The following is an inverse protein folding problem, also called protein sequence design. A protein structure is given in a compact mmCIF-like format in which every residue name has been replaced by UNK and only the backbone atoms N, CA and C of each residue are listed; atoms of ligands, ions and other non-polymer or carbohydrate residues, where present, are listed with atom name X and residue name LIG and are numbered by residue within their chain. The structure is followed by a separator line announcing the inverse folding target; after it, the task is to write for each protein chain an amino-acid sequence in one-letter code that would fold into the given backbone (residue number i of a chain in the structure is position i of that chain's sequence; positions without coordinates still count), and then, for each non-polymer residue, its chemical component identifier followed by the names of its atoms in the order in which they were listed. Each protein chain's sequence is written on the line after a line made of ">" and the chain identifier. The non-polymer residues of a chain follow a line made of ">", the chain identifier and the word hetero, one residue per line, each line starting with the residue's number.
data_IF_855053800182
#
_entry.id   IF_855053800182
#
_cell.length_a   1.000
_cell.length_b   1.000
_cell.length_c   1.000
_cell.angle_alpha   90.00
_cell.angle_beta   90.00
_cell.angle_gamma   90.00
#
_symmetry.space_group_name_H-M   'P 1'
#
loop_
_entity.id
_entity.type
_entity.pdbx_description
1 polymer ?
#
# COMPACT_ATOMS: atom_id res chain seq x y z
N UNK A 1 -24.49 -28.48 21.68
CA UNK A 1 -23.23 -27.31 21.45
C UNK A 1 -22.72 -26.28 20.57
N UNK A 2 -23.90 -26.00 19.53
CA UNK A 2 -24.05 -25.06 18.50
C UNK A 2 -23.52 -23.38 18.54
N UNK A 3 -24.10 -23.20 19.39
CA UNK A 3 -24.30 -21.65 20.28
C UNK A 3 -23.19 -20.55 20.65
N UNK A 4 -21.84 -21.47 20.65
CA UNK A 4 -21.03 -20.73 21.62
C UNK A 4 -19.67 -19.92 20.23
N UNK A 5 -19.50 -20.92 19.06
CA UNK A 5 -19.32 -19.93 18.09
C UNK A 5 -19.33 -18.66 17.76
N UNK A 6 -20.41 -18.55 17.26
CA UNK A 6 -21.42 -16.81 16.81
C UNK A 6 -21.42 -16.19 17.39
N UNK A 7 -21.34 -15.97 18.96
CA UNK A 7 -21.07 -15.19 20.31
C UNK A 7 -19.58 -14.28 19.61
N UNK A 8 -18.67 -15.16 19.57
CA UNK A 8 -17.38 -14.86 19.53
C UNK A 8 -16.35 -14.07 18.64
N UNK A 9 -17.25 -14.85 17.53
CA UNK A 9 -16.62 -14.01 15.90
C UNK A 9 -17.25 -12.90 15.71
N UNK A 10 -18.76 -12.47 16.48
CA UNK A 10 -18.98 -11.29 16.22
C UNK A 10 -18.56 -9.94 17.39
N UNK A 11 -18.52 -10.61 18.65
CA UNK A 11 -17.56 -9.69 19.56
C UNK A 11 -15.89 -9.34 18.77
N UNK A 12 -15.66 -10.30 18.28
CA UNK A 12 -14.07 -9.98 17.82
C UNK A 12 -14.15 -9.14 16.61
N UNK A 13 -15.24 -9.04 15.99
CA UNK A 13 -15.54 -7.80 14.65
C UNK A 13 -15.90 -7.01 15.17
N UNK A 14 -16.56 -6.91 16.30
CA UNK A 14 -17.22 -5.33 16.85
C UNK A 14 -15.59 -4.55 17.08
N UNK A 15 -15.20 -5.43 17.60
CA UNK A 15 -14.14 -4.83 18.51
C UNK A 15 -12.66 -4.26 17.95
N UNK A 16 -12.91 -5.44 17.15
CA UNK A 16 -11.82 -4.69 15.56
C UNK A 16 -12.10 -3.33 14.70
N UNK A 17 -13.63 -3.31 14.66
CA UNK A 17 -14.27 -2.31 13.69
C UNK A 17 -14.03 -0.98 15.11
N UNK A 18 -14.47 -1.31 16.37
CA UNK A 18 -14.05 0.12 17.11
C UNK A 18 -12.73 0.30 17.28
N UNK A 19 -12.04 -0.22 17.39
CA UNK A 19 -10.60 -0.11 17.33
C UNK A 19 -10.22 0.61 16.20
N UNK A 20 -10.44 0.22 14.90
CA UNK A 20 -10.44 0.74 13.71
C UNK A 20 -11.37 2.51 13.49
N UNK A 21 -11.98 2.64 14.52
CA UNK A 21 -12.87 3.48 14.27
C UNK A 21 -12.51 4.98 15.23
N UNK A 22 -11.63 3.76 16.22
CA UNK A 22 -10.94 5.03 16.76
C UNK A 22 -9.62 5.46 16.64
N UNK A 23 -8.59 5.04 15.79
CA UNK A 23 -7.42 5.28 15.17
C UNK A 23 -8.14 6.11 13.93
N UNK A 24 -9.05 6.19 13.00
CA UNK A 24 -9.18 6.94 12.38
C UNK A 24 -9.91 8.75 13.02
N UNK A 25 -10.15 8.53 14.14
CA UNK A 25 -10.20 9.70 14.92
C UNK A 25 -9.47 10.40 15.02
N UNK A 26 -8.18 9.95 15.07
CA UNK A 26 -7.12 10.52 15.76
C UNK A 26 -6.61 11.67 14.78
N UNK A 27 -6.60 12.96 15.61
CA UNK A 27 -5.57 13.89 14.49
C UNK A 27 -5.04 13.97 13.46
N UNK A 28 -4.20 12.77 13.68
CA UNK A 28 -2.85 12.93 12.52
C UNK A 28 -3.70 11.88 11.19
N UNK A 29 -4.43 10.87 11.67
CA UNK A 29 -5.43 10.31 10.69
C UNK A 29 -6.38 11.40 9.94
N UNK A 30 -6.68 12.27 10.21
CA UNK A 30 -7.48 13.16 9.57
C UNK A 30 -6.87 13.91 9.15
N UNK A 31 -5.72 14.56 9.76
CA UNK A 31 -4.52 15.55 8.64
C UNK A 31 -4.38 14.35 7.60
N UNK A 32 -3.78 13.36 7.81
CA UNK A 32 -3.42 12.61 6.74
C UNK A 32 -4.12 12.37 5.31
N UNK A 33 -5.65 11.97 5.84
CA UNK A 33 -6.67 11.68 4.88
C UNK A 33 -6.79 12.94 4.11
N UNK A 34 -6.95 14.07 4.48
CA UNK A 34 -7.31 15.48 4.49
C UNK A 34 -6.14 15.80 3.20
N UNK A 35 -4.86 15.60 3.08
CA UNK A 35 -3.86 15.48 2.91
C UNK A 35 -3.47 14.63 1.13
N UNK A 36 -3.65 12.99 1.67
CA UNK A 36 -3.79 12.25 0.26
C UNK A 36 -5.11 12.52 -0.42
N UNK A 37 -6.16 12.91 0.15
CA UNK A 37 -7.36 13.23 -0.81
C UNK A 37 -7.05 14.56 -1.52
N UNK A 38 -6.27 15.25 -1.52
CA UNK A 38 -5.95 16.78 -2.22
C UNK A 38 -5.09 16.31 -3.44
N UNK A 39 -4.78 15.28 -3.05
CA UNK A 39 -3.76 15.08 -4.69
C UNK A 39 -4.53 14.39 -5.95
N UNK A 40 -4.10 14.86 -6.90
CA UNK A 40 -4.58 14.48 -8.54
C UNK A 40 -3.73 13.31 -8.72
N UNK A 41 -4.15 11.92 -9.10
CA UNK A 41 -3.50 11.20 -9.97
C UNK A 41 -3.66 10.74 -11.16
N UNK A 42 -3.40 10.99 -12.16
CA UNK A 42 -3.61 10.32 -13.47
C UNK A 42 -2.49 9.60 -14.41
N UNK A 43 -2.39 8.98 -15.22
CA UNK A 43 -2.15 8.56 -16.43
C UNK A 43 -1.19 9.59 -17.20
N UNK A 44 0.26 10.09 -17.33
CA UNK A 44 1.11 11.37 -18.07
C UNK A 44 -0.04 11.44 -19.07
N UNK A 45 -0.32 10.47 -20.22
CA UNK A 45 -1.17 10.41 -21.42
C UNK A 45 -2.68 10.96 -21.38
N UNK A 46 -2.91 10.75 -20.07
CA UNK A 46 -4.81 10.93 -19.48
C UNK A 46 -5.02 12.05 -18.36
N UNK A 47 -4.35 13.24 -18.73
CA UNK A 47 -4.72 14.22 -17.37
C UNK A 47 -5.79 14.78 -16.86
N UNK A 48 -7.03 14.33 -17.79
CA UNK A 48 -8.38 14.55 -17.55
C UNK A 48 -9.16 13.41 -17.01
N UNK A 49 -8.67 12.16 -17.24
CA UNK A 49 -9.33 11.06 -16.29
C UNK A 49 -8.17 10.58 -14.85
N UNK A 50 -8.79 11.40 -14.42
CA UNK A 50 -7.45 11.12 -12.92
C UNK A 50 -8.38 9.48 -12.17
N UNK A 51 -7.07 9.15 -11.63
CA UNK A 51 -7.87 7.77 -10.83
C UNK A 51 -8.41 8.30 -9.60
N UNK A 52 -9.58 7.34 -8.94
CA UNK A 52 -9.99 7.57 -8.22
C UNK A 52 -9.23 6.85 -6.76
N UNK A 53 -9.40 7.51 -5.79
CA UNK A 53 -8.96 7.19 -4.22
C UNK A 53 -10.24 6.39 -4.01
N UNK A 54 -9.60 5.58 -2.63
CA UNK A 54 -10.16 5.09 -2.11
C UNK A 54 -10.41 5.89 -0.91
N UNK A 55 -11.53 5.83 -0.83
CA UNK A 55 -12.39 6.69 0.19
C UNK A 55 -11.78 6.36 2.23
N UNK A 56 -11.48 5.43 1.98
CA UNK A 56 -10.62 5.42 3.68
C UNK A 56 -9.71 4.71 3.58
N UNK A 57 -8.43 4.82 4.10
CA UNK A 57 -7.25 4.26 4.22
C UNK A 57 -7.45 3.16 4.32
N UNK A 58 -6.22 2.00 3.35
CA UNK A 58 -6.47 0.26 3.78
C UNK A 58 -5.85 0.41 4.65
N UNK A 59 -5.04 1.03 5.21
CA UNK A 59 -4.00 0.58 6.82
C UNK A 59 -3.99 1.76 7.67
N UNK A 60 -4.05 1.95 8.99
CA UNK A 60 -3.08 2.75 9.33
C UNK A 60 -1.78 2.07 10.29
N UNK A 61 -1.07 2.60 9.97
CA UNK A 61 0.67 2.01 10.76
C UNK A 61 1.25 2.84 12.00
N UNK A 62 1.61 2.39 12.31
CA UNK A 62 2.87 2.65 13.44
C UNK A 62 4.33 2.51 13.54
N UNK A 63 5.46 3.55 13.33
CA UNK A 63 6.78 2.73 13.12
C UNK A 63 7.67 3.58 14.30
N UNK A 64 8.30 2.66 15.00
CA UNK A 64 8.93 3.44 16.21
C UNK A 64 10.42 2.69 16.02
N UNK A 65 10.92 1.96 14.96
CA UNK A 65 12.00 1.28 14.71
C UNK A 65 13.35 2.42 14.55
N UNK A 66 12.59 3.10 13.15
CA UNK A 66 13.66 4.37 12.57
C UNK A 66 12.57 5.52 13.38
N UNK A 67 12.50 5.50 13.92
CA UNK A 67 11.83 6.83 14.81
C UNK A 67 9.93 6.99 14.61
N UNK A 68 9.62 7.91 15.62
CA UNK A 68 8.49 7.48 16.49
C UNK A 68 7.62 8.22 14.74
N UNK A 69 6.95 7.42 14.32
CA UNK A 69 5.68 8.12 13.09
C UNK A 69 4.64 7.25 13.53
N UNK A 70 3.26 8.31 12.81
CA UNK A 70 2.21 7.32 12.84
C UNK A 70 1.39 8.04 10.95
N UNK A 71 1.06 7.23 10.35
CA UNK A 71 0.67 7.55 9.20
C UNK A 71 -0.24 6.81 8.57
N UNK A 72 -1.25 6.82 7.36
CA UNK A 72 -2.15 6.19 7.04
C UNK A 72 -2.10 5.56 5.46
N UNK A 73 -1.94 4.59 4.97
CA UNK A 73 -2.06 4.08 3.37
C UNK A 73 -3.01 4.14 2.90
N UNK A 74 -2.61 4.90 1.59
CA UNK A 74 -3.88 5.28 0.70
C UNK A 74 -4.10 4.59 -0.72
N UNK A 75 -4.89 4.28 -1.87
CA UNK A 75 -4.82 3.81 -3.04
C UNK A 75 -5.75 4.28 -3.84
N UNK A 76 -5.15 4.50 -4.84
CA UNK A 76 -5.95 5.35 -6.00
C UNK A 76 -6.08 3.54 -7.22
N UNK A 77 -7.60 3.81 -7.41
CA UNK A 77 -7.77 2.65 -8.46
C UNK A 77 -8.01 3.07 -9.72
N UNK A 78 -7.55 2.48 -10.87
CA UNK A 78 -8.16 2.10 -12.45
C UNK A 78 -9.83 2.15 -12.33
N UNK A 79 -10.31 2.87 -12.98
CA UNK A 79 -11.90 2.11 -13.20
C UNK A 79 -12.22 0.44 -13.34
N UNK A 80 -11.26 0.23 -13.26
CA UNK A 80 -11.74 -2.22 -12.97
C UNK A 80 -11.24 -2.18 -12.03
N UNK A 81 -10.76 -0.96 -10.63
CA UNK A 81 -11.01 -1.45 -9.40
C UNK A 81 -9.10 -1.93 -9.33
N UNK A 82 -8.73 -2.24 -10.21
CA UNK A 82 -7.18 -2.31 -10.28
C UNK A 82 -6.35 -0.91 -9.62
N UNK A 83 -5.14 -1.06 -8.68
CA UNK A 83 -4.33 -0.52 -7.78
C UNK A 83 -3.66 0.52 -8.70
N UNK A 84 -3.94 1.80 -9.59
CA UNK A 84 -3.06 2.53 -9.87
C UNK A 84 -1.60 3.34 -9.11
N UNK A 85 -1.82 3.72 -8.05
CA UNK A 85 -1.21 4.40 -7.34
C UNK A 85 -1.30 4.12 -5.90
N UNK A 86 -0.39 4.23 -4.71
CA UNK A 86 -0.14 3.79 -3.28
C UNK A 86 0.67 5.28 -2.52
N UNK A 87 -0.03 4.85 -1.42
CA UNK A 87 0.77 6.72 -0.92
C UNK A 87 0.83 6.24 0.33
N UNK A 88 1.63 6.70 1.37
CA UNK A 88 1.96 6.77 2.66
C UNK A 88 1.92 7.84 3.15
N UNK A 89 1.08 8.71 3.84
CA UNK A 89 1.28 9.47 4.54
C UNK A 89 1.33 10.16 5.82
N UNK A 90 1.92 10.70 6.43
CA UNK A 90 2.65 10.19 8.00
C UNK A 90 2.88 11.17 8.80
N UNK A 91 2.79 11.78 9.79
CA UNK A 91 2.98 12.47 10.85
C UNK A 91 4.86 12.28 11.58
N UNK A 92 5.77 12.51 11.33
CA UNK A 92 7.13 12.77 12.19
C UNK A 92 7.15 13.33 13.02
N UNK A 93 6.87 13.24 14.43
CA UNK A 93 8.03 14.02 15.12
C UNK A 93 9.14 14.47 15.70
N UNK A 94 9.04 16.01 15.42
CA UNK A 94 10.52 16.82 15.56
C UNK A 94 10.36 17.19 16.58
N UNK A 95 11.46 17.25 17.03
CA UNK A 95 12.31 17.70 18.53
C UNK A 95 12.10 18.93 18.61
N UNK A 96 11.47 19.83 18.33
CA UNK A 96 10.96 21.11 18.27
C UNK A 96 9.78 21.32 18.70
N UNK A 97 9.07 20.22 19.13
CA UNK A 97 7.71 20.24 19.49
C UNK A 97 6.01 20.46 18.52
N UNK A 98 6.80 19.88 17.23
CA UNK A 98 5.85 19.93 16.19
C UNK A 98 6.24 18.68 15.62
N UNK A 99 5.53 18.18 14.41
CA UNK A 99 5.42 17.45 13.49
C UNK A 99 5.74 17.46 11.96
N UNK A 100 6.74 16.50 11.08
CA UNK A 100 6.60 16.81 9.81
C UNK A 100 5.53 15.98 9.04
N UNK A 101 4.79 16.68 8.36
CA UNK A 101 3.52 15.83 7.18
C UNK A 101 5.10 15.36 6.41
N UNK A 102 4.45 14.43 5.74
CA UNK A 102 5.57 13.13 5.08
C UNK A 102 4.19 12.13 3.86
N UNK A 103 4.64 12.17 3.02
CA UNK A 103 4.41 11.32 2.38
C UNK A 103 5.77 10.34 1.26
N UNK A 104 4.91 9.68 1.04
CA UNK A 104 5.73 7.89 0.22
C UNK A 104 4.75 7.80 -0.69
N UNK A 105 4.85 7.75 -2.09
CA UNK A 105 4.14 7.09 -3.17
C UNK A 105 4.99 6.73 -4.01
N UNK A 106 4.16 5.28 -4.56
CA UNK A 106 4.94 4.54 -5.35
C UNK A 106 3.68 4.52 -7.05
N UNK A 107 4.17 4.25 -7.90
CA UNK A 107 3.03 3.98 -8.96
C UNK A 107 2.79 2.48 -9.15
N UNK A 108 1.55 1.89 -9.22
CA UNK A 108 1.54 0.51 -9.28
C UNK A 108 0.76 0.94 -10.58
N UNK A 109 0.80 1.50 -11.86
CA UNK A 109 0.69 1.41 -13.12
C UNK A 109 1.14 1.22 -13.67
N UNK A 110 0.65 0.44 -15.02
CA UNK A 110 1.58 -0.33 -16.14
C UNK A 110 1.87 1.23 -16.89
N UNK A 111 1.24 2.27 -16.99
CA UNK A 111 1.88 3.49 -17.39
C UNK A 111 2.60 4.79 -16.82
N UNK A 112 3.09 5.39 -17.21
CA UNK A 112 3.98 6.54 -16.51
C UNK A 112 3.13 7.28 -16.00
N UNK A 113 2.98 7.53 -14.63
CA UNK A 113 1.56 8.22 -13.71
C UNK A 113 2.70 9.69 -12.89
N UNK A 114 1.52 10.62 -12.78
CA UNK A 114 1.74 11.84 -12.22
C UNK A 114 0.81 11.87 -11.18
N UNK A 115 1.16 12.62 -10.17
CA UNK A 115 0.40 13.13 -8.92
C UNK A 115 1.07 14.25 -8.88
N UNK A 116 0.10 15.26 -8.28
CA UNK A 116 0.13 16.65 -8.07
C UNK A 116 -1.05 16.65 -7.03
N UNK A 117 -0.66 18.06 -6.38
CA UNK A 117 -1.22 18.97 -5.19
C UNK A 117 -1.05 19.84 -5.12
N UNK A 118 -1.69 20.73 -4.26
CA UNK A 118 -1.38 22.08 -3.67
C UNK A 118 -0.44 22.25 -3.25
N UNK A 119 0.77 21.21 -3.02
CA UNK A 119 1.90 21.52 -2.58
C UNK A 119 3.42 21.09 -4.09
N UNK A 120 3.05 21.14 -5.29
CA UNK A 120 3.27 20.86 -6.52
C UNK A 120 2.79 19.03 -6.98
N UNK A 121 4.74 18.94 -7.47
CA UNK A 121 4.64 17.72 -8.12
C UNK A 121 5.09 16.77 -6.81
N UNK A 122 3.95 15.40 -6.49
CA UNK A 122 4.54 14.60 -5.24
C UNK A 122 5.32 13.05 -5.96
N UNK A 123 4.46 13.35 -7.06
CA UNK A 123 5.33 11.49 -8.02
C UNK A 123 5.65 12.43 -9.63
N UNK A 124 6.58 12.22 -10.36
CA UNK A 124 6.36 12.30 -11.50
C UNK A 124 7.34 10.81 -11.98
N UNK A 125 6.44 9.88 -12.32
CA UNK A 125 6.66 8.36 -12.20
C UNK A 125 6.80 8.48 -14.30
N UNK A 126 7.97 8.41 -15.01
CA UNK A 126 8.09 8.25 -16.57
C UNK A 126 8.50 7.04 -16.59
N UNK A 127 8.32 5.63 -16.22
CA UNK A 127 8.12 4.30 -16.21
C UNK A 127 6.89 3.52 -15.95
N UNK A 128 6.80 2.36 -16.31
CA UNK A 128 5.73 1.57 -15.39
C UNK A 128 6.65 1.51 -13.73
N UNK A 129 5.40 1.31 -12.85
CA UNK A 129 5.75 0.84 -11.66
C UNK A 129 6.04 -0.45 -11.51
N UNK A 130 5.62 -1.43 -12.19
CA UNK A 130 5.38 -2.73 -12.01
C UNK A 130 6.03 -3.86 -13.01
N UNK A 131 6.97 -4.28 -12.76
CA UNK A 131 7.30 -5.91 -14.01
C UNK A 131 6.51 -6.92 -13.42
N UNK A 132 5.91 -7.75 -14.13
CA UNK A 132 4.94 -8.44 -14.11
C UNK A 132 6.15 -9.88 -13.98
N UNK A 133 5.52 -11.02 -13.19
CA UNK A 133 6.67 -12.46 -13.56
C UNK A 133 5.66 -13.25 -13.31
N UNK A 134 5.84 -14.73 -14.04
CA UNK A 134 5.07 -15.78 -13.56
C UNK A 134 5.20 -16.28 -12.56
N UNK A 135 4.28 -16.43 -11.41
CA UNK A 135 4.76 -17.73 -10.47
C UNK A 135 4.48 -19.06 -10.95
N UNK A 136 5.97 -19.42 -10.66
CA UNK A 136 6.09 -20.93 -11.19
C UNK A 136 5.52 -21.52 -10.68
N UNK A 137 4.90 -22.67 -10.97
CA UNK A 137 4.13 -24.28 -10.70
C UNK A 137 2.98 -23.48 -9.36
N UNK A 138 2.36 -22.61 -10.10
CA UNK A 138 1.45 -22.22 -9.80
C UNK A 138 -0.17 -23.05 -10.28
N UNK A 139 -1.12 -23.20 -9.89
CA UNK A 139 -2.04 -23.89 -10.28
C UNK A 139 -2.80 -22.81 -11.23
N UNK A 140 -3.93 -23.13 -11.90
CA UNK A 140 -4.77 -22.14 -12.92
C UNK A 140 -5.65 -21.49 -11.93
N UNK A 141 -5.75 -20.31 -12.28
CA UNK A 141 -7.06 -19.28 -11.36
C UNK A 141 -7.74 -19.97 -11.55
N UNK A 142 -8.76 -20.03 -10.22
CA UNK A 142 -9.89 -20.13 -10.09
C UNK A 142 -10.75 -19.61 -10.84
N UNK A 143 -12.05 -20.20 -11.54
CA UNK A 143 -13.39 -19.36 -11.92
C UNK A 143 -13.99 -18.42 -11.03
N UNK A 144 -14.36 -18.40 -9.83
CA UNK A 144 -15.09 -17.57 -8.88
C UNK A 144 -14.10 -17.12 -8.03
N UNK A 145 -14.42 -15.81 -7.79
CA UNK A 145 -13.88 -14.49 -6.83
C UNK A 145 -13.24 -14.92 -5.60
N UNK A 146 -14.04 -15.80 -5.24
CA UNK A 146 -13.44 -16.12 -3.51
C UNK A 146 -12.42 -17.24 -3.17
N UNK A 147 -12.63 -17.81 -5.02
CA UNK A 147 -11.56 -19.04 -5.07
C UNK A 147 -10.43 -18.73 -5.27
N UNK A 148 -9.90 -17.48 -6.71
CA UNK A 148 -9.11 -16.69 -6.53
C UNK A 148 -8.73 -15.79 -5.47
N UNK A 149 -9.41 -14.81 -4.35
CA UNK A 149 -8.76 -14.69 -3.30
C UNK A 149 -7.77 -15.58 -2.48
N UNK A 150 -8.52 -16.75 -2.46
CA UNK A 150 -7.45 -18.02 -1.86
C UNK A 150 -6.60 -18.30 -2.08
N UNK A 151 -6.81 -18.73 -3.96
CA UNK A 151 -5.13 -18.93 -4.35
C UNK A 151 -4.52 -17.70 -4.25
N UNK A 152 -4.84 -16.63 -4.35
CA UNK A 152 -3.58 -15.47 -4.08
C UNK A 152 -3.12 -15.23 -2.87
N UNK A 153 -3.42 -15.48 -1.58
CA UNK A 153 -2.96 -15.50 -0.56
C UNK A 153 -2.06 -16.90 -0.27
N UNK A 154 -2.29 -17.98 -0.75
CA UNK A 154 -1.55 -19.41 -0.90
C UNK A 154 -0.22 -18.79 -1.51
N UNK A 155 -0.64 -18.07 -2.50
CA UNK A 155 0.22 -17.50 -3.58
C UNK A 155 1.85 -16.82 -2.98
N UNK A 156 0.93 -15.71 -2.00
CA UNK A 156 1.88 -14.88 -1.14
C UNK A 156 2.45 -15.23 -0.18
N UNK A 157 1.98 -16.67 0.22
CA UNK A 157 2.79 -17.52 1.34
C UNK A 157 3.89 -17.96 1.16
N UNK A 158 4.47 -18.29 -0.41
CA UNK A 158 5.24 -18.41 -0.70
C UNK A 158 6.75 -17.32 -0.75
N UNK A 159 6.24 -16.32 -1.21
CA UNK A 159 6.73 -15.05 -0.53
C UNK A 159 7.64 -14.98 0.81
N UNK A 160 9.01 -14.97 0.72
CA UNK A 160 9.73 -14.45 2.07
C UNK A 160 10.37 -12.98 1.52
N UNK A 161 10.36 -12.23 2.30
CA UNK A 161 11.55 -10.59 2.20
C UNK A 161 11.96 -9.99 3.77
N UNK A 162 12.87 -9.27 3.32
CA UNK A 162 14.28 -9.09 4.01
C UNK A 162 14.45 -7.60 3.72
N UNK A 163 14.64 -7.03 4.85
CA UNK A 163 15.19 -5.56 4.88
C UNK A 163 16.61 -5.51 5.19
N UNK A 164 17.14 -4.52 4.49
CA UNK A 164 18.50 -4.19 5.38
C UNK A 164 19.12 -3.26 5.49
N UNK A 165 19.13 -2.06 6.83
CA UNK A 165 18.66 -1.24 7.40
C UNK A 165 20.13 -0.04 6.91
N UNK A 166 20.22 0.72 6.84
CA UNK A 166 21.72 2.35 6.62
C UNK A 166 22.85 1.65 7.75
N UNK A 167 22.72 0.87 8.80
CA UNK A 167 24.06 0.21 9.52
C UNK A 167 24.12 -1.14 9.17
N UNK A 168 23.45 -2.07 7.58
CA UNK A 168 23.93 -2.96 7.38
C UNK A 168 23.51 -4.01 8.30
N UNK A 169 22.37 -3.82 9.15
CA UNK A 169 21.35 -4.62 9.97
C UNK A 169 20.47 -5.27 8.90
N UNK A 170 20.07 -7.03 8.80
CA UNK A 170 18.81 -7.57 8.09
C UNK A 170 18.10 -8.00 9.21
N UNK A 171 16.66 -7.40 8.35
CA UNK A 171 15.75 -7.62 9.29
C UNK A 171 14.83 -8.60 8.18
N UNK A 172 13.90 -9.84 9.24
CA UNK A 172 12.79 -10.27 8.01
C UNK A 172 11.60 -9.22 8.52
N UNK A 173 11.12 -9.26 7.20
CA UNK A 173 9.51 -8.38 7.03
C UNK A 173 8.62 -9.61 7.31
N UNK A 174 7.42 -9.30 7.74
CA UNK A 174 6.43 -9.90 8.02
C UNK A 174 5.62 -9.86 7.08
N UNK A 175 4.72 -10.55 6.30
CA UNK A 175 3.71 -11.13 4.92
C UNK A 175 2.30 -10.54 6.02
N UNK A 176 1.74 -9.59 5.52
CA UNK A 176 0.32 -9.35 5.91
C UNK A 176 -0.15 -10.31 5.43
N UNK A 177 -0.97 -11.06 5.93
CA UNK A 177 -1.74 -12.04 4.95
C UNK A 177 -3.03 -12.09 4.65
N UNK A 178 -3.79 -10.80 5.20
CA UNK A 178 -4.61 -9.87 5.08
C UNK A 178 -4.38 -8.93 3.76
N UNK A 179 -4.68 -9.16 2.31
CA UNK A 179 -4.28 -8.06 1.62
C UNK A 179 -4.60 -6.67 1.66
N UNK A 180 -3.81 -6.06 1.52
CA UNK A 180 -4.35 -4.08 1.50
C UNK A 180 -5.72 -3.95 0.37
N UNK A 181 -5.45 -4.29 -0.11
CA UNK A 181 -6.56 -4.20 -1.74
C UNK A 181 -6.88 -5.07 -2.27
N UNK A 182 -8.53 -5.99 -2.76
CA UNK A 182 -8.30 -6.69 -3.88
C UNK A 182 -9.55 -6.09 -4.71
N UNK A 183 -9.24 -6.72 -5.45
CA UNK A 183 -10.05 -6.32 -7.14
C UNK A 183 -10.12 -7.65 -7.81
N UNK A 184 -11.44 -7.56 -8.05
CA UNK A 184 -11.79 -8.20 -9.47
C UNK A 184 -11.93 -7.06 -10.91
N UNK A 185 -11.66 -7.81 -11.80
CA UNK A 185 -11.65 -7.19 -13.68
C UNK A 185 -12.27 -8.43 -14.04
N UNK A 186 -13.20 -9.10 -13.69
CA UNK A 186 -13.63 -10.04 -14.52
C UNK A 186 -13.81 -9.14 -15.99
N UNK A 187 -14.11 -8.41 -16.31
CA UNK A 187 -15.17 -7.45 -17.35
C UNK A 187 -13.84 -7.62 -17.98
N UNK A 188 -12.16 -7.59 -17.75
CA UNK A 188 -10.70 -6.96 -18.47
C UNK A 188 -10.54 -8.27 -19.46
N UNK A 189 -10.13 -7.78 -20.61
CA UNK A 189 -9.24 -9.43 -21.25
C UNK A 189 -8.00 -9.65 -21.07
N UNK A 190 -7.55 -8.44 -20.16
CA UNK A 190 -6.14 -8.21 -19.51
C UNK A 190 -6.13 -9.29 -18.45
N UNK A 191 -6.79 -9.36 -17.41
CA UNK A 191 -6.97 -9.94 -15.76
C UNK A 191 -8.52 -10.70 -15.32
N UNK A 192 -8.62 -11.71 -14.68
CA UNK A 192 -9.68 -11.50 -13.72
C UNK A 192 -9.52 -11.01 -13.02
N UNK A 193 -8.92 -10.16 -12.28
CA UNK A 193 -8.48 -9.71 -10.64
C UNK A 193 -7.50 -9.81 -10.24
N UNK A 194 -7.18 -9.48 -8.79
CA UNK A 194 -5.64 -9.45 -7.88
C UNK A 194 -5.79 -9.34 -6.45
N UNK A 195 -4.95 -9.33 -5.72
CA UNK A 195 -4.89 -8.69 -4.78
C UNK A 195 -3.41 -7.82 -4.43
N UNK A 196 -3.28 -6.86 -3.65
CA UNK A 196 -2.19 -6.16 -3.44
C UNK A 196 -1.99 -6.59 -1.44
N UNK A 197 -0.32 -7.43 -1.32
CA UNK A 197 0.06 -7.37 0.10
C UNK A 197 1.11 -6.23 0.31
N UNK A 198 0.92 -6.60 1.58
CA UNK A 198 2.25 -5.62 1.88
C UNK A 198 3.34 -6.64 3.23
N UNK A 199 4.67 -6.83 2.80
CA UNK A 199 5.28 -7.00 4.35
C UNK A 199 5.81 -5.72 5.09
N UNK A 200 5.70 -6.04 6.16
CA UNK A 200 6.29 -5.05 7.34
C UNK A 200 6.83 -5.34 8.35
N UNK A 201 7.69 -4.28 8.49
CA UNK A 201 8.66 -4.13 9.53
C UNK A 201 7.47 -3.64 11.09
N UNK A 202 6.86 -4.25 11.52
CA UNK A 202 6.36 -4.10 12.16
C UNK A 202 4.78 -3.69 11.78
N UNK A 203 4.01 -2.77 11.90
CA UNK A 203 2.76 -2.27 11.14
C UNK A 203 3.62 -1.20 10.11
N UNK A 204 4.51 -0.95 9.32
CA UNK A 204 4.56 -0.26 8.33
C UNK A 204 5.37 -1.03 7.26
N UNK A 205 4.34 -0.85 6.14
CA UNK A 205 4.44 -1.40 5.10
C UNK A 205 6.26 -1.12 4.27
N UNK A 206 7.10 -1.73 3.84
CA UNK A 206 8.44 -1.74 3.37
C UNK A 206 8.66 -2.38 2.08
N UNK A 207 7.78 -3.30 1.68
CA UNK A 207 7.69 -4.25 0.25
C UNK A 207 6.24 -4.75 -0.22
N UNK A 208 5.63 -4.39 -1.29
CA UNK A 208 4.51 -4.43 -1.91
C UNK A 208 4.53 -5.60 -2.94
N UNK A 209 3.43 -6.21 -2.79
CA UNK A 209 3.83 -7.70 -3.76
C UNK A 209 1.96 -7.76 -3.73
N UNK A 210 2.27 -7.53 -5.72
CA UNK A 210 0.45 -7.69 -6.20
C UNK A 210 0.87 -8.90 -6.34
N UNK A 211 -0.34 -9.89 -6.65
CA UNK A 211 -0.65 -10.94 -7.13
C UNK A 211 -1.93 -11.00 -8.10
N UNK A 212 -1.53 -11.28 -9.43
CA UNK A 212 -2.63 -11.29 -10.50
C UNK A 212 -3.21 -12.44 -11.03
N UNK A 213 -4.24 -12.57 -11.97
CA UNK A 213 -4.75 -13.91 -12.41
C UNK A 213 -4.88 -13.15 -13.98
N UNK A 214 -3.53 -13.09 -14.83
CA UNK A 214 -3.20 -12.42 -16.02
C UNK A 214 -3.66 -13.05 -17.21
N UNK A 215 -3.80 -12.68 -18.04
CA UNK A 215 -4.43 -13.10 -19.57
C UNK A 215 -2.48 -13.92 -20.10
N UNK A 216 -2.88 -15.20 -20.30
CA UNK A 216 -1.65 -15.74 -20.93
C UNK A 216 -2.01 -16.68 -21.70
N UNK A 217 -1.25 -16.78 -23.23
CA UNK A 217 -2.48 -17.51 -24.11
C UNK A 217 -4.11 -17.57 -24.38
N UNK A 218 -4.58 -18.84 -24.66
CA UNK A 218 -6.04 -18.53 -24.52
C UNK A 218 -6.23 -18.92 -23.37
N UNK A 219 -5.61 -18.47 -22.37
CA UNK A 219 -5.86 -18.81 -20.62
C UNK A 219 -5.73 -17.61 -19.81
N UNK A 220 -5.32 -18.28 -18.46
CA UNK A 220 -4.59 -17.28 -17.35
C UNK A 220 -4.07 -18.10 -16.55
N UNK A 221 -3.00 -17.20 -16.14
CA UNK A 221 -1.93 -17.38 -15.02
C UNK A 221 -2.05 -16.53 -13.81
N UNK A 222 -0.98 -17.09 -13.06
CA UNK A 222 -1.34 -16.01 -11.80
C UNK A 222 0.52 -15.61 -12.21
N UNK A 223 0.50 -13.90 -12.38
CA UNK A 223 1.45 -13.64 -12.00
C UNK A 223 1.53 -12.48 -10.68
N UNK A 224 3.34 -12.52 -10.62
CA UNK A 224 3.55 -10.96 -9.69
C UNK A 224 4.17 -10.16 -10.09
N UNK A 225 3.89 -8.90 -9.36
CA UNK A 225 4.78 -7.71 -9.54
C UNK A 225 5.03 -7.43 -7.71
N UNK A 226 6.02 -6.77 -8.17
CA UNK A 226 6.92 -6.50 -6.60
C UNK A 226 7.32 -4.26 -6.50
N UNK A 227 7.07 -3.79 -5.72
CA UNK A 227 7.45 -2.33 -5.69
C UNK A 227 7.70 -2.52 -4.04
N UNK A 228 9.15 -1.63 -4.58
CA UNK A 228 10.07 -0.91 -2.84
C UNK A 228 9.37 -0.12 -2.66
N UNK A 229 8.74 -0.08 -0.98
CA UNK A 229 8.06 1.33 -0.24
C UNK A 229 8.51 1.08 0.91
N UNK A 230 9.76 1.67 0.78
CA UNK A 230 11.04 1.88 1.53
C UNK A 230 12.49 2.52 1.36
N UNK A 231 13.13 3.14 2.11
CA UNK A 231 14.50 4.08 1.30
C UNK A 231 15.79 3.04 1.79
N UNK A 232 15.50 1.62 2.17
CA UNK A 232 16.42 0.52 2.50
C UNK A 232 15.95 -0.39 2.03
N UNK A 233 17.40 -1.08 1.71
CA UNK A 233 17.66 -2.14 0.84
C UNK A 233 16.83 -3.51 1.02
N UNK A 234 16.30 -3.77 -0.28
CA UNK A 234 14.77 -4.77 -0.32
C UNK A 234 15.13 -5.88 -1.03
N UNK A 235 15.10 -7.00 -0.19
CA UNK A 235 15.39 -8.30 -1.25
C UNK A 235 13.80 -9.43 -0.96
N UNK A 236 13.78 -10.15 -1.81
CA UNK A 236 12.49 -11.04 -1.78
C UNK A 236 12.64 -12.57 -2.48
N UNK A 237 12.34 -13.12 -1.80
CA UNK A 237 12.52 -14.90 -2.39
C UNK A 237 11.33 -14.99 -2.75
N UNK A 238 11.25 -15.59 -3.59
CA UNK A 238 10.04 -16.70 -3.98
C UNK A 238 10.34 -18.59 -3.63
N UNK A 239 9.84 -19.39 -2.89
CA UNK A 239 10.71 -20.34 -2.42
C UNK A 239 11.91 -19.96 -2.03
N UNK A 240 12.31 -19.61 -1.44
CA UNK A 240 13.84 -19.53 -0.74
C UNK A 240 14.46 -18.82 -1.64
N UNK A 241 14.16 -18.77 -3.14
CA UNK A 241 15.40 -18.43 -4.04
C UNK A 241 15.03 -16.52 -4.27
N UNK A 242 16.20 -16.01 -3.92
CA UNK A 242 16.05 -14.17 -4.41
C UNK A 242 15.14 -14.30 -5.79
N UNK A 243 14.57 -13.44 -6.42
CA UNK A 243 13.67 -13.06 -7.84
C UNK A 243 13.34 -11.62 -7.82
N UNK A 244 14.04 -11.19 -6.50
CA UNK A 244 13.45 -9.33 -6.72
C UNK A 244 14.52 -8.48 -5.70
N UNK A 245 15.46 -7.72 -5.71
CA UNK A 245 15.64 -7.12 -5.36
C UNK A 245 15.45 -5.72 -5.71
N UNK A 246 15.85 -4.44 -4.25
CA UNK A 246 15.77 -3.11 -4.83
C UNK A 246 16.73 -2.72 -3.91
N UNK A 247 18.45 -2.13 -4.43
CA UNK A 247 19.49 -1.36 -3.55
C UNK A 247 19.48 0.05 -3.61
N UNK A 248 18.51 0.73 -3.30
CA UNK A 248 18.45 2.08 -3.70
C UNK A 248 20.24 2.99 -3.42
N UNK A 249 20.39 3.53 -4.54
CA UNK A 249 21.49 4.95 -4.82
C UNK A 249 21.12 5.86 -3.98
N UNK A 250 21.50 6.46 -3.18
CA UNK A 250 21.22 7.78 -2.68
C UNK A 250 21.05 9.26 -3.10
N UNK A 251 20.85 8.97 -4.58
CA UNK A 251 20.87 10.09 -5.66
C UNK A 251 19.87 9.77 -6.39
N UNK A 252 19.41 8.30 -6.72
CA UNK A 252 18.46 8.22 -7.99
C UNK A 252 16.95 8.06 -7.53
N UNK A 253 16.03 9.12 -7.92
CA UNK A 253 14.92 9.14 -7.86
C UNK A 253 14.43 7.70 -8.54
N UNK A 254 13.91 6.83 -7.56
CA UNK A 254 13.26 5.07 -8.09
C UNK A 254 12.25 5.46 -9.59
N UNK A 255 12.42 6.32 -10.16
CA UNK A 255 11.55 7.05 -11.56
C UNK A 255 10.07 5.87 -10.95
N UNK A 256 9.46 5.67 -10.16
CA UNK A 256 8.17 5.22 -9.89
C UNK A 256 7.97 5.36 -8.40
N UNK A 257 8.28 5.85 -7.63
CA UNK A 257 8.76 5.99 -6.20
C UNK A 257 8.95 7.28 -5.90
N UNK A 258 8.60 8.47 -5.14
CA UNK A 258 8.84 9.38 -4.63
C UNK A 258 8.98 9.54 -2.81
N UNK A 259 9.47 10.01 -1.77
CA UNK A 259 9.38 10.28 -0.63
C UNK A 259 9.76 11.72 -0.10
N UNK A 260 9.09 12.60 0.54
CA UNK A 260 9.61 13.32 1.06
C UNK A 260 8.85 14.15 1.91
N UNK A 261 9.57 15.26 2.30
CA UNK A 261 8.92 16.08 3.41
C UNK A 261 7.78 16.94 2.43
N UNK A 262 6.28 17.10 3.16
CA UNK A 262 5.66 18.21 2.61
C UNK A 262 5.52 19.50 2.94
N UNK A 263 5.32 19.02 4.71
CA UNK A 263 4.90 20.99 5.17
C UNK A 263 5.36 20.64 6.70
N UNK A 264 5.17 21.38 7.39
CA UNK A 264 5.11 21.44 9.06
C UNK A 264 4.04 21.36 9.88
N UNK A 265 3.70 20.65 10.43
CA UNK A 265 2.66 20.30 11.15
C UNK A 265 2.59 21.24 12.45
N UNK A 266 2.14 22.34 13.40
CA UNK A 266 1.80 22.44 14.66
C UNK A 266 0.89 21.48 15.57
N UNK A 267 1.03 22.47 17.03
CA UNK A 267 -0.04 21.42 17.87
C UNK A 267 -1.25 21.93 17.70
N UNK A 268 -1.11 23.25 17.32
CA UNK A 268 -2.74 24.03 16.80
C UNK A 268 -3.50 23.53 15.37
N UNK A 269 -2.81 22.45 14.56
CA UNK A 269 -3.69 22.33 13.71
C UNK A 269 -4.10 20.87 14.00
N UNK A 270 -3.10 19.83 14.55
CA UNK A 270 -3.43 18.86 15.39
C UNK A 270 -4.40 19.28 15.98
N UNK A 271 -4.76 19.98 17.33
CA UNK A 271 -6.19 20.67 18.01
C UNK A 271 -6.93 20.84 16.85
N UNK A 272 -7.27 21.60 15.83
CA UNK A 272 -8.32 22.22 15.45
C UNK A 272 -8.61 20.82 14.20
N UNK A 273 -7.42 19.54 14.20
CA UNK A 273 -8.40 18.51 13.38
C UNK A 273 -8.90 17.55 14.65
N UNK A 274 -8.82 17.53 15.62
CA UNK A 274 -9.47 16.66 16.58
C UNK A 274 -11.08 17.36 17.29
N UNK A 275 -10.83 18.69 17.19
CA UNK A 275 -12.23 19.06 17.05
C UNK A 275 -13.28 19.13 16.32
N UNK A 276 -12.80 18.68 14.54
CA UNK A 276 -13.82 19.12 13.62
C UNK A 276 -14.03 17.47 13.51
N UNK A 277 -13.91 16.76 14.58
CA UNK A 277 -14.81 15.36 14.78
C UNK A 277 -15.51 14.93 15.70
N UNK A 278 -15.36 16.11 16.71
CA UNK A 278 -16.38 16.15 17.77
C UNK A 278 -17.68 16.69 17.02
N UNK A 279 -17.71 16.91 16.31
CA UNK A 279 -18.98 17.99 15.40
C UNK A 279 -19.44 17.21 14.25
N UNK A 280 -19.00 16.67 13.86
CA UNK A 280 -19.73 15.27 13.14
C UNK A 280 -20.17 13.80 13.63
#
# INVERSE_FOLDING_TARGET
>A
MLGICLTVGLVIAGQAQAQEKDVQSRPWAVIAKRHAMAAKVYATDDPDHPFAPLNDPVLHRAQDVHGSSRGSIFIWVEPSGRPAAICDVFLFAEGTGGYSLNNEWHSLSASPLRVESSYGVLLNATRPGLEWKPIPNAPAPADTPPGRDRQARRLAERFAADEVDRKNVRSHLRLLTTPLHRYDTSDSPVSRGGALFAFCQGTDPQLLLLIEARQSGAGYRWEYAVAGFSDMDLYLRLDGREVWRDVPAFSSGRGAHSFGRVRFVNTAELEAAKREKLEK
#
